data_IF_062444760651
#
_entry.id   IF_062444760651
#
_cell.length_a   1.000
_cell.length_b   1.000
_cell.length_c   1.000
_cell.angle_alpha   90.00
_cell.angle_beta   90.00
_cell.angle_gamma   90.00
#
_symmetry.space_group_name_H-M   'P 1'
#
loop_
_entity.id
_entity.type
_entity.pdbx_description
1 polymer ?
#
# COMPACT_ATOMS: atom_id res chain seq x y z
N UNK A 1 3.04 12.74 -19.13
CA UNK A 1 3.03 12.40 -17.78
C UNK A 1 3.80 11.03 -17.69
N UNK A 2 4.73 11.23 -16.58
CA UNK A 2 5.92 10.44 -16.53
C UNK A 2 4.81 8.79 -15.45
N UNK A 3 5.75 7.97 -15.64
CA UNK A 3 5.30 6.34 -15.54
C UNK A 3 4.97 6.68 -14.12
N UNK A 4 5.94 6.94 -12.96
CA UNK A 4 5.12 7.09 -11.79
C UNK A 4 4.12 7.62 -11.55
N UNK A 5 3.11 8.59 -11.96
CA UNK A 5 1.64 9.20 -11.99
C UNK A 5 1.01 7.80 -12.40
N UNK A 6 0.91 7.01 -13.49
CA UNK A 6 0.36 5.85 -13.92
C UNK A 6 0.19 4.83 -12.58
N UNK A 7 0.82 4.62 -12.54
CA UNK A 7 1.55 3.65 -11.07
C UNK A 7 1.04 4.25 -9.70
N UNK A 8 0.54 5.34 -9.40
CA UNK A 8 0.00 6.01 -8.68
C UNK A 8 -1.41 5.72 -8.70
N UNK A 9 -1.71 6.20 -9.92
CA UNK A 9 -3.42 6.27 -10.20
C UNK A 9 -3.66 4.70 -10.37
N UNK A 10 -3.00 3.93 -10.88
CA UNK A 10 -3.25 2.52 -10.99
C UNK A 10 -3.77 1.84 -9.28
N UNK A 11 -3.08 2.11 -8.48
CA UNK A 11 -3.17 1.39 -6.90
C UNK A 11 -4.07 2.39 -6.16
N UNK A 12 -4.39 3.67 -6.30
CA UNK A 12 -5.63 4.15 -5.87
C UNK A 12 -6.84 3.84 -6.65
N UNK A 13 -7.01 3.67 -7.83
CA UNK A 13 -8.16 2.69 -8.97
C UNK A 13 -8.18 1.61 -8.27
N UNK A 14 -7.34 0.75 -7.97
CA UNK A 14 -7.26 -0.83 -7.25
C UNK A 14 -7.75 -1.00 -5.71
N UNK A 15 -7.64 -0.30 -5.21
CA UNK A 15 -7.97 0.65 -4.04
C UNK A 15 -9.41 0.32 -3.27
N UNK A 16 -9.43 1.71 -4.27
CA UNK A 16 -11.45 2.41 -4.64
C UNK A 16 -11.90 1.14 -5.17
N UNK A 17 -11.37 0.34 -6.29
CA UNK A 17 -12.44 -0.66 -6.63
C UNK A 17 -12.66 -1.95 -5.88
N UNK A 18 -11.75 -1.95 -4.90
CA UNK A 18 -11.36 -3.08 -4.38
C UNK A 18 -11.22 -4.39 -5.11
N UNK A 19 -9.85 -4.08 -6.15
CA UNK A 19 -9.08 -4.74 -7.44
C UNK A 19 -8.24 -5.58 -6.76
N UNK A 20 -7.72 -5.17 -5.95
CA UNK A 20 -6.81 -5.74 -5.41
C UNK A 20 -7.01 -7.18 -4.58
N UNK A 21 -5.94 -8.09 -5.02
CA UNK A 21 -5.84 -9.36 -4.45
C UNK A 21 -5.88 -9.55 -3.13
N UNK A 22 -4.83 -8.77 -2.49
CA UNK A 22 -3.91 -8.64 -0.55
C UNK A 22 -3.25 -7.15 -0.90
N UNK A 23 -3.78 -7.05 0.39
CA UNK A 23 -2.84 -5.98 1.19
C UNK A 23 -1.97 -6.82 2.30
N UNK A 24 -0.43 -5.77 1.84
CA UNK A 24 0.62 -6.28 2.84
C UNK A 24 1.39 -5.52 3.53
N UNK A 25 1.68 -5.18 4.69
CA UNK A 25 2.20 -4.25 5.37
C UNK A 25 3.72 -4.99 5.83
N UNK A 26 4.65 -4.34 5.16
CA UNK A 26 5.98 -4.82 4.93
C UNK A 26 6.82 -4.16 6.18
N UNK A 27 7.85 -4.28 7.00
CA UNK A 27 8.73 -3.65 7.80
C UNK A 27 9.78 -3.73 7.25
N UNK A 28 10.48 -3.35 6.76
CA UNK A 28 11.82 -2.66 6.57
C UNK A 28 12.20 -1.81 6.99
N UNK A 29 13.37 -2.15 7.97
CA UNK A 29 14.27 -1.29 9.13
C UNK A 29 13.08 -0.64 10.35
N UNK A 30 13.25 0.35 10.08
CA UNK A 30 11.88 1.11 11.07
C UNK A 30 10.78 1.90 10.41
N UNK A 31 10.94 1.36 9.08
CA UNK A 31 9.32 1.94 8.22
C UNK A 31 9.18 0.75 8.05
N UNK A 32 7.73 1.21 7.84
CA UNK A 32 6.32 0.23 7.54
C UNK A 32 5.67 0.62 5.82
N UNK A 33 5.55 -0.35 5.17
CA UNK A 33 5.49 0.22 3.34
C UNK A 33 3.96 -0.99 3.10
N UNK A 34 3.42 -0.28 2.11
CA UNK A 34 1.99 -0.86 2.02
C UNK A 34 2.32 -1.30 0.44
N UNK A 35 2.10 -2.56 0.78
CA UNK A 35 2.50 -3.26 -1.18
C UNK A 35 0.85 -4.02 -1.04
N UNK A 36 0.73 -3.61 -2.11
CA UNK A 36 -0.89 -3.94 -2.74
C UNK A 36 0.00 -5.22 -4.47
N UNK A 37 -1.36 -5.97 -4.03
CA UNK A 37 -1.49 -7.22 -5.03
C UNK A 37 -2.23 -6.92 -6.06
N UNK A 38 -2.00 -6.54 -7.17
CA UNK A 38 -2.95 -6.37 -8.03
C UNK A 38 -2.28 -7.66 -9.70
N UNK A 39 -3.25 -8.56 -9.94
CA UNK A 39 -2.84 -9.50 -11.23
C UNK A 39 -1.67 -10.04 -10.80
N UNK A 40 -1.62 -10.61 -9.59
CA UNK A 40 -0.33 -11.26 -8.88
C UNK A 40 1.30 -10.47 -9.43
N UNK A 41 0.57 -9.57 -9.29
CA UNK A 41 1.96 -7.94 -9.09
C UNK A 41 2.02 -7.36 -7.94
N UNK A 42 2.90 -7.83 -6.86
CA UNK A 42 2.88 -6.82 -6.12
C UNK A 42 3.33 -5.47 -6.78
N UNK A 43 3.08 -3.98 -5.79
CA UNK A 43 3.36 -2.91 -6.09
C UNK A 43 3.49 -2.26 -4.96
N UNK A 44 4.58 -1.89 -4.61
CA UNK A 44 5.00 -0.89 -3.44
C UNK A 44 4.09 0.48 -3.47
N UNK A 45 3.25 0.60 -2.59
CA UNK A 45 2.69 1.97 -2.42
C UNK A 45 3.35 2.66 -2.79
N UNK A 46 3.28 4.07 -3.86
CA UNK A 46 4.51 5.23 -3.87
C UNK A 46 3.10 6.40 -3.70
N UNK A 47 3.99 7.35 -3.21
CA UNK A 47 2.86 8.89 -3.64
C UNK A 47 2.70 9.35 -5.14
N UNK A 48 2.05 10.57 -5.04
CA UNK A 48 2.29 11.25 -6.65
C UNK A 48 3.28 11.34 -6.83
N UNK A 49 4.08 11.34 -6.53
CA UNK A 49 5.32 12.10 -7.44
C UNK A 49 6.06 10.57 -7.40
N UNK A 50 5.94 9.38 -7.60
CA UNK A 50 5.98 8.61 -7.43
C UNK A 50 7.29 7.57 -6.73
N UNK A 51 7.98 8.53 -5.49
CA UNK A 51 8.36 7.79 -4.05
C UNK A 51 7.32 7.13 -3.45
N UNK A 52 8.07 6.30 -3.09
CA UNK A 52 7.54 5.03 -2.10
C UNK A 52 7.21 6.26 -0.57
N UNK A 53 5.82 5.37 -0.05
CA UNK A 53 5.01 6.05 1.24
C UNK A 53 5.68 5.13 2.45
N UNK A 54 6.59 6.28 2.83
CA UNK A 54 6.70 5.15 4.13
C UNK A 54 6.14 6.20 5.58
N UNK A 55 5.81 5.01 6.24
CA UNK A 55 5.21 4.87 7.63
C UNK A 55 6.18 4.66 8.81
N UNK A 56 5.65 5.30 9.92
CA UNK A 56 6.71 5.04 10.77
C UNK A 56 5.73 3.80 12.09
N UNK A 57 4.29 3.82 11.78
CA UNK A 57 3.79 2.42 12.16
C UNK A 57 2.62 2.05 11.68
N UNK A 58 2.69 0.60 11.68
CA UNK A 58 1.02 -0.46 11.03
C UNK A 58 0.09 0.49 11.26
N UNK A 59 -0.12 0.90 12.52
CA UNK A 59 -1.73 1.76 12.26
C UNK A 59 -1.64 2.79 11.67
N UNK A 60 -0.41 3.51 11.12
CA UNK A 60 -0.72 4.61 10.31
C UNK A 60 -1.21 3.86 8.69
N UNK A 61 -0.38 3.22 8.28
CA UNK A 61 -1.26 2.42 6.89
C UNK A 61 -2.53 2.01 6.91
N UNK A 62 -3.12 1.49 8.45
CA UNK A 62 -4.16 0.80 8.68
C UNK A 62 -5.62 1.93 8.78
N UNK A 63 -4.84 3.60 9.34
CA UNK A 63 -5.95 4.18 9.48
C UNK A 63 -6.22 4.50 7.69
N UNK A 64 -5.14 4.83 7.35
CA UNK A 64 -5.20 5.51 5.76
C UNK A 64 -6.25 4.53 4.92
N UNK A 65 -5.98 3.72 4.96
CA UNK A 65 -6.91 2.57 4.47
C UNK A 65 -8.49 2.78 4.88
N UNK A 66 -8.88 2.51 6.14
CA UNK A 66 -9.84 3.24 6.65
C UNK A 66 -10.68 4.04 6.20
N UNK A 67 -9.93 5.12 6.33
CA UNK A 67 -10.40 6.76 6.14
C UNK A 67 -10.45 7.21 4.68
N UNK A 68 -9.81 7.00 3.72
CA UNK A 68 -9.51 6.99 2.24
C UNK A 68 -10.27 6.18 1.63
N UNK A 69 -10.64 5.08 2.47
CA UNK A 69 -11.08 3.58 0.70
C UNK A 69 -12.28 2.69 1.60
N UNK A 70 -12.12 2.92 3.18
CA UNK A 70 -13.11 2.36 3.83
C UNK A 70 -12.90 1.07 3.64
N UNK A 71 -11.46 0.65 3.39
CA UNK A 71 -11.05 -0.65 3.60
C UNK A 71 -11.00 -0.90 5.16
N UNK A 72 -11.62 -1.67 5.73
CA UNK A 72 -11.46 -2.11 7.50
C UNK A 72 -9.30 -2.34 7.82
N UNK A 73 -8.91 -1.81 8.89
CA UNK A 73 -7.66 -2.02 9.13
C UNK A 73 -7.43 -3.60 9.21
N UNK A 74 -8.09 -4.44 9.69
CA UNK A 74 -7.09 -5.84 9.89
C UNK A 74 -7.54 -6.40 8.52
N UNK A 75 -7.64 -5.74 7.50
CA UNK A 75 -7.76 -6.41 6.12
C UNK A 75 -5.90 -6.56 5.21
N UNK A 76 -5.31 -5.58 6.09
CA UNK A 76 -3.96 -5.91 6.20
C UNK A 76 -3.27 -6.54 6.58
N UNK A 77 -2.36 -7.23 6.15
CA UNK A 77 -1.56 -8.63 6.97
C UNK A 77 -0.19 -7.35 7.19
N UNK A 78 0.27 -7.94 8.46
CA UNK A 78 1.42 -7.45 8.59
C UNK A 78 2.55 -8.59 8.50
N UNK A 79 3.65 -8.54 7.35
CA UNK A 79 4.67 -9.59 7.25
C UNK A 79 5.78 -8.40 8.26
N UNK A 80 6.53 -9.46 8.66
CA UNK A 80 8.32 -9.19 8.84
C UNK A 80 9.31 -10.03 8.36
N UNK A 81 10.16 -9.39 7.47
CA UNK A 81 11.27 -9.60 6.76
C UNK A 81 12.40 -10.36 7.69
N UNK A 82 12.29 -11.55 8.76
CA UNK A 82 13.43 -11.84 9.37
C UNK A 82 14.36 -11.93 8.42
N UNK A 83 15.76 -11.37 8.68
CA UNK A 83 17.30 -11.16 7.91
C UNK A 83 17.56 -12.42 8.26
#
# INVERSE_FOLDING_TARGET
MTESHKAHDEIIAALRERRYESLVIKRFETRHYLIVVIKGRPRVFADHTGKHKEYRHTWQIRSWLQEQFDIPGETATLETISA
#
